data_IF_900079713724
#
_entry.id   IF_900079713724
#
_cell.length_a   1.000
_cell.length_b   1.000
_cell.length_c   1.000
_cell.angle_alpha   90.00
_cell.angle_beta   90.00
_cell.angle_gamma   90.00
#
_symmetry.space_group_name_H-M   'P 1'
#
loop_
_entity.id
_entity.type
_entity.pdbx_description
1 polymer ?
#
# COMPACT_ATOMS: atom_id res chain seq x y z
N UNK A 1 -3.36 -7.67 6.94
CA UNK A 1 -2.20 -8.52 6.00
C UNK A 1 -1.98 -7.71 4.91
N UNK A 2 -3.72 -7.45 3.84
CA UNK A 2 -3.47 -6.79 2.97
C UNK A 2 -3.52 -5.32 2.86
N UNK A 3 -3.71 -4.90 3.93
CA UNK A 3 -3.39 -3.49 4.25
C UNK A 3 -1.97 -3.28 3.98
N UNK A 4 -0.81 -4.18 5.01
CA UNK A 4 0.59 -3.72 4.61
C UNK A 4 0.81 -3.66 3.53
N UNK A 5 0.20 -4.85 2.97
CA UNK A 5 0.86 -5.16 1.33
C UNK A 5 0.36 -3.77 0.10
N UNK A 6 -0.27 -3.98 0.27
CA UNK A 6 -0.90 -2.43 -0.06
C UNK A 6 -0.13 -1.04 0.40
N UNK A 7 -0.41 -0.68 1.22
CA UNK A 7 0.68 0.35 1.52
C UNK A 7 2.25 0.25 1.19
N UNK A 8 3.02 -1.24 1.02
CA UNK A 8 4.09 -0.96 0.47
C UNK A 8 4.24 -0.99 -1.35
N UNK A 9 2.80 -1.33 -1.75
CA UNK A 9 2.86 -1.40 -3.29
C UNK A 9 2.49 -0.06 -3.73
N UNK A 10 1.88 0.63 -3.10
CA UNK A 10 1.98 2.37 -3.00
C UNK A 10 2.90 2.88 -3.31
N UNK A 11 3.84 2.85 -1.82
CA UNK A 11 5.13 3.62 -1.56
C UNK A 11 6.29 2.86 -2.78
N UNK A 12 6.18 2.01 -2.97
CA UNK A 12 7.16 1.10 -4.30
C UNK A 12 6.73 1.85 -5.37
N UNK A 13 5.15 2.35 -6.16
CA UNK A 13 5.43 2.82 -7.58
C UNK A 13 5.38 4.12 -6.91
N UNK A 14 4.71 4.90 -6.23
CA UNK A 14 4.78 6.13 -6.26
C UNK A 14 6.79 6.59 -6.06
N UNK A 15 7.69 5.67 -5.70
CA UNK A 15 9.08 6.40 -6.05
C UNK A 15 9.36 5.46 -6.93
N UNK A 16 9.19 4.38 -7.80
CA UNK A 16 9.26 4.16 -9.48
C UNK A 16 8.81 5.54 -10.39
N UNK A 17 7.49 5.41 -9.83
CA UNK A 17 6.71 6.34 -10.99
C UNK A 17 6.56 7.87 -10.86
N UNK A 18 6.58 8.67 -11.79
CA UNK A 18 6.69 10.15 -11.55
C UNK A 18 5.33 10.01 -11.34
N UNK A 19 4.85 11.54 -10.32
CA UNK A 19 3.70 11.73 -9.83
C UNK A 19 2.57 12.15 -10.40
N UNK A 20 2.56 12.22 -12.13
CA UNK A 20 1.34 11.85 -12.69
C UNK A 20 0.46 11.20 -13.21
N UNK A 21 1.45 9.69 -12.92
CA UNK A 21 0.45 8.65 -12.64
C UNK A 21 -0.14 8.35 -11.88
N UNK A 22 -1.63 8.02 -12.21
CA UNK A 22 -2.57 7.76 -11.53
C UNK A 22 -2.44 5.97 -10.62
N UNK A 23 -2.07 5.76 -9.39
CA UNK A 23 -2.23 4.50 -8.83
C UNK A 23 -3.63 3.85 -8.69
N UNK A 24 -4.10 2.68 -8.89
CA UNK A 24 -5.33 2.54 -8.54
C UNK A 24 -4.67 0.86 -8.12
N UNK A 25 -4.80 0.41 -6.67
CA UNK A 25 -4.34 -1.24 -6.21
C UNK A 25 -5.97 -1.70 -5.61
N UNK A 26 -6.31 -2.69 -6.37
CA UNK A 26 -6.92 -3.87 -6.01
C UNK A 26 -6.76 -5.00 -5.39
N UNK A 27 -7.27 -5.49 -4.84
CA UNK A 27 -7.62 -7.36 -4.70
C UNK A 27 -7.90 -7.14 -5.73
N UNK A 28 -7.65 -9.09 -5.69
CA UNK A 28 -7.76 -9.94 -6.88
C UNK A 28 -9.70 -10.19 -6.57
N UNK A 29 -10.32 -10.50 -7.42
CA UNK A 29 -11.90 -10.39 -7.27
C UNK A 29 -11.97 -11.73 -6.86
N UNK A 30 -12.50 -12.12 -5.46
CA UNK A 30 -13.25 -13.17 -4.55
C UNK A 30 -12.22 -13.46 -4.15
N UNK A 31 -10.88 -13.17 -3.96
CA UNK A 31 -9.99 -13.58 -3.10
C UNK A 31 -9.50 -12.90 -1.86
N UNK A 32 -10.58 -12.06 -1.14
CA UNK A 32 -10.85 -11.71 0.27
C UNK A 32 -12.19 -11.62 0.28
N UNK A 33 -12.23 -12.14 1.80
CA UNK A 33 -13.85 -11.70 2.20
C UNK A 33 -14.53 -10.34 2.41
N UNK A 34 -13.47 -9.55 2.90
CA UNK A 34 -13.59 -8.20 2.57
C UNK A 34 -13.28 -7.03 1.50
N UNK A 35 -13.26 -7.62 0.32
CA UNK A 35 -12.48 -6.74 -0.71
C UNK A 35 -12.88 -5.73 -0.92
N UNK A 36 -14.56 -5.10 -0.76
CA UNK A 36 -14.61 -3.64 -1.05
C UNK A 36 -14.11 -2.79 -0.07
N UNK A 37 -14.12 -3.16 1.26
CA UNK A 37 -13.68 -2.38 2.23
C UNK A 37 -12.09 -2.00 2.24
N UNK A 38 -11.50 -3.06 1.92
CA UNK A 38 -9.54 -2.85 1.68
C UNK A 38 -9.48 -1.95 0.22
N UNK A 39 -10.15 -2.40 -0.70
CA UNK A 39 -10.09 -1.72 -2.08
C UNK A 39 -10.25 -0.11 -1.82
N UNK A 40 -11.19 -0.36 -1.21
CA UNK A 40 -11.27 1.85 -0.19
C UNK A 40 -10.66 2.05 0.59
N UNK A 41 -9.70 1.17 1.20
CA UNK A 41 -8.83 1.98 2.24
C UNK A 41 -7.56 1.96 1.60
N UNK A 42 -7.28 1.01 0.36
CA UNK A 42 -5.97 0.91 -0.33
C UNK A 42 -6.25 2.41 -1.48
N UNK A 43 -7.00 2.84 -1.56
CA UNK A 43 -7.17 4.20 -2.70
C UNK A 43 -7.75 5.47 -2.32
N UNK A 44 -8.12 5.16 -0.60
CA UNK A 44 -7.93 6.27 -0.57
C UNK A 44 -6.91 7.09 0.35
N UNK A 45 -6.65 8.17 -0.60
CA UNK A 45 -4.98 9.01 -0.65
C UNK A 45 -4.94 9.56 1.09
N UNK A 46 -6.10 9.99 1.74
CA UNK A 46 -6.05 10.70 2.84
C UNK A 46 -5.47 9.42 4.04
N UNK A 47 -6.15 8.72 3.85
CA UNK A 47 -5.91 7.64 4.81
C UNK A 47 -4.57 7.05 4.47
N UNK A 48 -4.11 6.59 3.15
CA UNK A 48 -2.84 6.14 3.31
C UNK A 48 -1.88 7.53 3.39
N UNK A 49 -1.85 8.33 3.14
CA UNK A 49 -0.83 9.27 4.24
C UNK A 49 -0.77 9.07 5.10
N UNK A 50 -1.49 9.27 5.89
CA UNK A 50 -2.05 8.92 7.45
C UNK A 50 -1.31 7.99 8.22
N UNK A 51 -1.36 6.69 7.08
CA UNK A 51 -0.86 5.40 7.59
C UNK A 51 1.06 5.52 7.79
N UNK A 52 1.34 6.27 6.70
CA UNK A 52 2.87 6.47 6.36
C UNK A 52 3.31 7.68 7.19
N UNK A 53 2.80 8.09 8.05
CA UNK A 53 2.82 9.19 8.87
C UNK A 53 3.38 8.45 10.50
N UNK A 54 2.33 7.14 10.44
CA UNK A 54 2.41 6.75 11.92
C UNK A 54 4.00 5.91 11.93
N UNK A 55 4.73 6.07 12.60
CA UNK A 55 6.13 5.58 12.72
C UNK A 55 6.34 3.58 12.59
N UNK A 56 5.45 3.29 13.10
CA UNK A 56 5.39 1.53 13.34
C UNK A 56 4.79 1.39 11.93
N UNK A 57 4.45 1.20 11.20
CA UNK A 57 3.93 0.88 9.77
C UNK A 57 4.78 1.73 8.62
N UNK A 58 5.16 2.88 9.05
CA UNK A 58 6.80 3.30 8.07
C UNK A 58 7.93 2.22 8.53
N UNK A 59 8.10 2.37 9.32
CA UNK A 59 9.03 1.02 9.64
C UNK A 59 9.01 -0.32 9.02
N UNK A 60 7.32 -0.68 9.32
CA UNK A 60 6.91 -1.82 8.50
C UNK A 60 7.34 -1.91 7.07
N UNK A 61 6.38 -1.16 6.83
CA UNK A 61 6.83 -0.93 5.04
C UNK A 61 8.24 -0.31 4.86
N UNK A 62 9.13 0.29 5.37
CA UNK A 62 10.25 0.42 4.88
C UNK A 62 11.24 -0.88 5.48
N UNK A 63 10.84 -2.10 5.92
CA UNK A 63 11.50 -3.18 5.67
C UNK A 63 11.12 -4.35 4.96
N UNK A 64 9.84 -3.96 4.66
CA UNK A 64 9.24 -4.96 3.68
C UNK A 64 10.00 -4.70 1.91
N UNK A 65 10.14 -3.33 2.03
CA UNK A 65 10.44 -2.99 0.39
C UNK A 65 12.15 -3.07 0.39
N UNK A 66 13.04 -3.09 1.79
CA UNK A 66 14.53 -3.58 1.97
C UNK A 66 14.70 -4.54 2.28
N UNK A 67 14.05 -5.59 2.39
CA UNK A 67 14.48 -7.22 2.48
C UNK A 67 14.14 -7.24 1.50
N UNK A 68 16.01 -7.14 1.22
CA UNK A 68 16.89 -7.41 0.17
C UNK A 68 17.40 -8.91 0.65
N UNK A 69 16.09 -10.27 0.72
CA UNK A 69 17.10 -11.57 0.73
C UNK A 69 16.81 -11.87 -0.46
N UNK A 70 17.88 -12.01 -1.30
CA UNK A 70 18.06 -12.73 -2.55
C UNK A 70 18.82 -14.41 -1.89
#
# INVERSE_FOLDING_TARGET
MATVIGLCLREKLKNCFPPHFKVDIKVSPGSHADEESVNKQLNDKERVAAAMENPNLRQLVDECLYSSEL
#
